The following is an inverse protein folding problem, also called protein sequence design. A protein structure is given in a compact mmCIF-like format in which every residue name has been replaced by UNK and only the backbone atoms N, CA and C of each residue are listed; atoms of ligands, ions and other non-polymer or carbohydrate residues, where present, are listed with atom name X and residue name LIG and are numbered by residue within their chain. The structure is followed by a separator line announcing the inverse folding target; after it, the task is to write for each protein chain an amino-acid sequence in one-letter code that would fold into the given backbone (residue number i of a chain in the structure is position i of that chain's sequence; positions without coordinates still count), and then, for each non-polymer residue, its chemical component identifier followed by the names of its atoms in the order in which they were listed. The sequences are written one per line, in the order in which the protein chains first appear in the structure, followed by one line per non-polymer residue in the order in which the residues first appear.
data_IF_453702295809
#
_entry.id   IF_453702295809
#
_cell.length_a   1.000
_cell.length_b   1.000
_cell.length_c   1.000
_cell.angle_alpha   90.00
_cell.angle_beta   90.00
_cell.angle_gamma   90.00
#
_symmetry.space_group_name_H-M   'P 1'
#
loop_
_entity.id
_entity.type
_entity.pdbx_description
1 polymer ?
#
# COMPACT_ATOMS: atom_id res chain seq x y z
N UNK A 1 -7.77 -127.56 -130.40
CA UNK A 1 -8.75 -126.86 -129.21
C UNK A 1 -7.43 -127.19 -128.04
N UNK A 2 -7.29 -125.78 -127.59
CA UNK A 2 -7.80 -124.83 -126.42
C UNK A 2 -7.05 -124.54 -125.14
N UNK A 3 -6.54 -123.91 -125.17
CA UNK A 3 -6.18 -123.89 -123.64
C UNK A 3 -5.64 -121.88 -123.68
N UNK A 4 -6.95 -121.60 -123.73
CA UNK A 4 -6.71 -120.24 -122.82
C UNK A 4 -7.60 -119.20 -121.81
N UNK A 5 -7.33 -120.16 -120.66
CA UNK A 5 -8.37 -120.08 -119.48
C UNK A 5 -7.41 -119.55 -118.46
N UNK A 6 -6.50 -119.47 -118.35
CA UNK A 6 -5.79 -119.62 -116.92
C UNK A 6 -5.02 -118.50 -116.69
N UNK A 7 -4.68 -117.75 -117.85
CA UNK A 7 -3.51 -116.32 -117.82
C UNK A 7 -4.56 -115.38 -117.20
N UNK A 8 -5.74 -115.13 -116.94
CA UNK A 8 -6.52 -113.64 -117.12
C UNK A 8 -6.53 -113.61 -114.94
N UNK A 9 -7.39 -115.16 -114.50
CA UNK A 9 -7.12 -115.13 -113.30
C UNK A 9 -6.06 -114.92 -112.36
N UNK A 10 -4.62 -114.43 -111.81
CA UNK A 10 -3.58 -114.05 -112.10
C UNK A 10 -3.63 -112.31 -111.95
N UNK A 11 -3.87 -111.69 -112.56
CA UNK A 11 -3.96 -110.38 -112.80
C UNK A 11 -4.60 -109.72 -111.75
N UNK A 12 -6.42 -110.26 -111.69
CA UNK A 12 -6.68 -109.52 -111.20
C UNK A 12 -6.88 -109.43 -109.38
N UNK A 13 -6.09 -110.49 -109.26
CA UNK A 13 -5.90 -110.73 -107.79
C UNK A 13 -4.75 -110.00 -106.79
N UNK A 14 -4.17 -109.51 -107.77
CA UNK A 14 -2.91 -108.50 -107.42
C UNK A 14 -2.74 -107.38 -107.04
N UNK A 15 -4.17 -106.45 -108.32
CA UNK A 15 -4.42 -105.16 -108.46
C UNK A 15 -5.06 -104.95 -107.08
N UNK A 16 -6.01 -105.86 -106.21
CA UNK A 16 -7.15 -105.95 -105.47
C UNK A 16 -5.67 -105.73 -103.88
N UNK A 17 -5.43 -106.02 -104.16
CA UNK A 17 -4.43 -106.29 -102.49
C UNK A 17 -3.61 -104.82 -102.39
N UNK A 18 -2.76 -104.50 -103.80
CA UNK A 18 -2.24 -103.03 -103.85
C UNK A 18 -3.19 -102.01 -103.11
N UNK A 19 -4.34 -102.05 -103.82
CA UNK A 19 -5.52 -100.70 -103.45
C UNK A 19 -6.07 -100.82 -101.94
N UNK A 20 -6.21 -101.84 -101.33
CA UNK A 20 -6.52 -102.00 -100.43
C UNK A 20 -4.94 -101.38 -99.12
N UNK A 21 -3.58 -101.64 -99.28
CA UNK A 21 -2.66 -101.85 -98.38
C UNK A 21 -2.68 -99.98 -98.77
N UNK A 22 -2.86 -99.10 -99.87
CA UNK A 22 -3.15 -97.63 -100.12
C UNK A 22 -3.96 -97.22 -99.39
N UNK A 23 -5.41 -97.53 -99.35
CA UNK A 23 -6.38 -97.11 -98.16
C UNK A 23 -6.20 -97.22 -96.72
N UNK A 24 -5.45 -97.76 -96.44
CA UNK A 24 -4.77 -97.90 -94.71
C UNK A 24 -3.92 -97.12 -94.85
N UNK A 25 -2.92 -96.84 -95.06
CA UNK A 25 -2.21 -95.93 -95.36
C UNK A 25 -2.74 -94.21 -95.40
N UNK A 26 -3.57 -94.50 -96.10
CA UNK A 26 -4.26 -93.35 -96.65
C UNK A 26 -5.33 -92.55 -94.87
N UNK A 27 -5.58 -93.62 -94.53
CA UNK A 27 -6.84 -93.30 -93.27
C UNK A 27 -5.56 -92.90 -92.39
N UNK A 28 -5.07 -93.76 -91.76
CA UNK A 28 -4.00 -93.25 -91.19
C UNK A 28 -3.38 -92.11 -90.58
N UNK A 29 -3.51 -91.30 -91.98
CA UNK A 29 -2.48 -90.24 -92.43
C UNK A 29 -3.34 -88.97 -92.34
N UNK A 30 -4.76 -89.39 -92.67
CA UNK A 30 -6.03 -88.72 -92.58
C UNK A 30 -6.23 -88.60 -90.76
N UNK A 31 -6.15 -89.39 -89.78
CA UNK A 31 -6.72 -89.20 -88.57
C UNK A 31 -4.94 -88.72 -87.93
N UNK A 32 -4.06 -89.16 -88.06
CA UNK A 32 -3.00 -88.22 -87.42
C UNK A 32 -2.85 -86.99 -87.43
N UNK A 33 -3.36 -86.43 -89.02
CA UNK A 33 -3.52 -85.07 -89.24
C UNK A 33 -4.48 -84.30 -88.55
N UNK A 34 -6.04 -85.24 -88.09
CA UNK A 34 -6.79 -84.52 -87.96
C UNK A 34 -6.31 -84.22 -86.29
N UNK A 35 -6.02 -85.80 -85.40
CA UNK A 35 -5.49 -85.19 -84.17
C UNK A 35 -4.05 -84.39 -83.72
N UNK A 36 -3.36 -84.10 -84.64
CA UNK A 36 -2.75 -83.13 -84.76
C UNK A 36 -3.16 -81.82 -84.65
N UNK A 37 -4.07 -81.32 -85.54
CA UNK A 37 -5.11 -80.52 -85.77
C UNK A 37 -6.20 -79.78 -84.47
N UNK A 38 -6.20 -81.29 -83.69
CA UNK A 38 -7.01 -80.49 -82.41
C UNK A 38 -6.31 -80.43 -81.61
N UNK A 39 -5.02 -81.58 -81.57
CA UNK A 39 -4.13 -80.98 -80.62
C UNK A 39 -3.34 -79.24 -80.48
N UNK A 40 -2.77 -78.91 -81.83
CA UNK A 40 -2.73 -77.46 -82.11
C UNK A 40 -4.35 -76.70 -81.57
N UNK A 41 -5.12 -77.16 -81.75
CA UNK A 41 -6.26 -76.20 -81.47
C UNK A 41 -7.04 -76.18 -79.80
N UNK A 42 -6.42 -77.09 -79.23
CA UNK A 42 -6.55 -77.29 -77.68
C UNK A 42 -5.02 -76.25 -77.31
N UNK A 43 -3.93 -76.52 -77.61
CA UNK A 43 -2.80 -75.46 -77.00
C UNK A 43 -3.63 -74.21 -77.67
N UNK A 44 -3.77 -73.66 -78.54
CA UNK A 44 -4.12 -72.49 -78.92
C UNK A 44 -5.12 -72.19 -78.27
N UNK A 45 -6.09 -72.36 -77.56
CA UNK A 45 -7.07 -72.37 -76.81
C UNK A 45 -6.83 -72.23 -74.92
N UNK A 46 -5.88 -72.98 -75.21
CA UNK A 46 -4.98 -73.28 -73.85
C UNK A 46 -4.31 -71.71 -73.43
N UNK A 47 -3.44 -71.14 -74.52
CA UNK A 47 -2.98 -69.95 -74.33
C UNK A 47 -3.56 -69.01 -74.45
N UNK A 48 -4.66 -68.78 -75.15
CA UNK A 48 -5.56 -67.87 -74.80
C UNK A 48 -5.98 -67.46 -73.46
N UNK A 49 -6.73 -68.80 -72.64
CA UNK A 49 -6.83 -68.64 -71.58
C UNK A 49 -6.03 -67.99 -69.96
N UNK A 50 -4.88 -68.51 -71.04
CA UNK A 50 -3.50 -67.93 -69.62
C UNK A 50 -2.89 -66.50 -70.15
N UNK A 51 -3.24 -66.21 -71.47
CA UNK A 51 -3.06 -64.50 -71.77
C UNK A 51 -3.98 -63.72 -70.65
N UNK A 52 -5.39 -64.38 -70.85
CA UNK A 52 -6.58 -63.77 -70.41
C UNK A 52 -6.39 -63.67 -69.13
N UNK A 53 -6.35 -65.06 -67.95
CA UNK A 53 -5.92 -65.04 -66.54
C UNK A 53 -4.52 -64.03 -66.23
N UNK A 54 -3.12 -63.82 -67.20
CA UNK A 54 -2.35 -62.96 -66.58
C UNK A 54 -2.70 -61.50 -66.99
N UNK A 55 -3.49 -61.08 -67.74
CA UNK A 55 -4.23 -59.60 -68.20
C UNK A 55 -4.96 -59.54 -67.22
N UNK A 56 -6.16 -60.46 -66.65
CA UNK A 56 -6.89 -59.53 -65.37
C UNK A 56 -5.82 -59.76 -64.51
N UNK A 57 -4.78 -60.25 -63.77
CA UNK A 57 -3.77 -60.57 -62.72
C UNK A 57 -3.60 -59.25 -62.77
N UNK A 58 -2.85 -59.12 -63.51
CA UNK A 58 -2.45 -57.44 -64.21
C UNK A 58 -2.98 -56.04 -63.97
N UNK A 59 -4.12 -56.39 -64.42
CA UNK A 59 -5.03 -55.13 -64.12
C UNK A 59 -5.55 -55.06 -62.65
N UNK A 60 -5.93 -56.03 -61.94
CA UNK A 60 -5.45 -55.91 -60.51
C UNK A 60 -4.84 -55.97 -59.84
N UNK A 61 -3.92 -56.25 -60.10
CA UNK A 61 -2.38 -55.43 -59.67
C UNK A 61 -1.87 -54.07 -59.80
N UNK A 62 -2.09 -53.24 -60.95
CA UNK A 62 -2.48 -51.92 -61.41
C UNK A 62 -2.92 -51.31 -60.25
N UNK A 63 -4.42 -51.82 -60.48
CA UNK A 63 -5.19 -51.06 -59.14
C UNK A 63 -5.11 -51.18 -58.25
N UNK A 64 -4.47 -52.30 -57.38
CA UNK A 64 -4.06 -52.29 -56.16
C UNK A 64 -2.86 -51.18 -55.84
N UNK A 65 -1.92 -51.27 -57.02
CA UNK A 65 -0.58 -50.32 -56.67
C UNK A 65 -0.90 -49.29 -56.98
N UNK A 66 -2.15 -48.79 -57.77
CA UNK A 66 -2.71 -47.13 -57.60
C UNK A 66 -3.88 -46.66 -56.58
N UNK A 67 -4.11 -47.48 -55.75
CA UNK A 67 -4.90 -47.40 -54.27
C UNK A 67 -3.92 -46.89 -53.35
N UNK A 68 -2.85 -47.67 -53.33
CA UNK A 68 -2.02 -47.89 -52.83
C UNK A 68 -1.16 -46.49 -52.54
N UNK A 69 -1.26 -45.87 -53.74
CA UNK A 69 -0.24 -44.42 -54.02
C UNK A 69 -1.28 -43.64 -53.85
N UNK A 70 -2.53 -43.49 -53.84
CA UNK A 70 -3.09 -42.52 -53.82
C UNK A 70 -3.63 -42.41 -51.98
N UNK A 71 -3.89 -43.38 -51.46
CA UNK A 71 -3.62 -43.66 -49.69
C UNK A 71 -2.54 -42.89 -49.08
N UNK A 72 -1.19 -43.50 -49.53
CA UNK A 72 -0.04 -42.53 -49.36
C UNK A 72 -0.13 -41.20 -49.31
N UNK A 73 -0.71 -40.50 -50.56
CA UNK A 73 -0.49 -39.33 -50.88
C UNK A 73 -2.08 -38.21 -50.00
N UNK A 74 -2.45 -38.92 -49.82
CA UNK A 74 -3.67 -38.67 -48.57
C UNK A 74 -3.17 -38.73 -47.33
N UNK A 75 -2.72 -39.40 -46.63
CA UNK A 75 -1.70 -39.30 -45.53
C UNK A 75 -0.84 -38.13 -45.56
N UNK A 76 0.11 -38.18 -46.73
CA UNK A 76 0.98 -37.17 -47.06
C UNK A 76 0.72 -35.48 -46.65
N UNK A 77 -0.75 -35.83 -47.51
CA UNK A 77 -1.38 -34.34 -47.43
C UNK A 77 -1.54 -33.94 -46.25
N UNK A 78 -2.82 -34.96 -45.76
CA UNK A 78 -3.34 -34.81 -43.91
C UNK A 78 -2.23 -34.29 -43.05
N UNK A 79 -0.36 -35.01 -43.22
CA UNK A 79 0.42 -34.57 -42.13
C UNK A 79 1.08 -33.13 -42.80
N UNK A 80 1.17 -32.76 -44.06
CA UNK A 80 1.54 -31.60 -44.15
C UNK A 80 0.57 -30.76 -43.67
N UNK A 81 -0.40 -30.52 -43.75
CA UNK A 81 -1.59 -29.67 -43.59
C UNK A 81 -1.78 -29.90 -42.08
N UNK A 82 -1.31 -30.72 -40.87
CA UNK A 82 -1.38 -30.87 -39.64
C UNK A 82 0.47 -29.81 -39.41
N UNK A 83 0.76 -30.57 -40.53
CA UNK A 83 2.51 -29.84 -40.11
C UNK A 83 2.17 -28.07 -39.75
N UNK A 84 1.17 -27.94 -41.30
CA UNK A 84 1.56 -25.90 -41.35
C UNK A 84 0.39 -25.79 -40.15
N UNK A 85 -0.38 -25.84 -40.09
CA UNK A 85 -1.65 -25.49 -39.35
C UNK A 85 -0.75 -25.72 -37.86
N UNK A 86 0.24 -26.31 -37.64
CA UNK A 86 1.25 -26.38 -36.38
C UNK A 86 2.59 -24.96 -36.07
N UNK A 87 2.53 -25.23 -37.77
CA UNK A 87 3.78 -24.22 -37.62
C UNK A 87 3.05 -22.49 -37.45
N UNK A 88 1.86 -22.34 -37.86
CA UNK A 88 1.21 -21.24 -38.01
C UNK A 88 1.03 -20.66 -36.88
N UNK A 89 0.17 -22.26 -35.82
CA UNK A 89 0.01 -21.68 -34.64
C UNK A 89 0.81 -20.88 -33.96
N UNK A 90 2.30 -22.27 -34.07
CA UNK A 90 3.56 -21.58 -33.61
C UNK A 90 4.04 -20.03 -33.81
N UNK A 91 3.79 -20.02 -35.06
CA UNK A 91 4.39 -18.11 -35.67
C UNK A 91 3.42 -17.62 -34.84
N UNK A 92 1.71 -17.50 -34.64
CA UNK A 92 0.86 -16.83 -34.05
C UNK A 92 1.23 -16.86 -32.30
N UNK A 93 1.73 -18.01 -32.01
CA UNK A 93 2.01 -17.69 -30.61
C UNK A 93 3.53 -17.01 -30.30
N UNK A 94 4.45 -17.03 -31.26
CA UNK A 94 5.83 -16.35 -30.83
C UNK A 94 5.60 -14.96 -31.20
N UNK A 95 4.77 -14.71 -31.83
CA UNK A 95 4.59 -13.00 -32.56
C UNK A 95 3.69 -12.28 -31.30
N UNK A 96 3.03 -12.95 -30.46
CA UNK A 96 1.97 -12.80 -29.34
C UNK A 96 2.94 -12.97 -28.05
N UNK A 97 3.97 -13.36 -28.13
CA UNK A 97 5.21 -13.81 -26.99
C UNK A 97 6.20 -12.54 -27.47
N UNK A 98 6.58 -11.90 -28.72
CA UNK A 98 7.59 -10.91 -28.91
C UNK A 98 6.69 -9.41 -28.48
N UNK A 99 5.37 -9.41 -29.28
CA UNK A 99 4.65 -7.88 -28.45
C UNK A 99 4.54 -8.06 -27.45
N UNK A 100 3.80 -9.09 -26.34
CA UNK A 100 3.89 -8.80 -25.23
C UNK A 100 5.53 -8.78 -24.49
N UNK A 101 6.75 -8.88 -24.71
CA UNK A 101 7.72 -8.72 -25.00
C UNK A 101 8.56 -7.31 -24.55
N UNK A 102 8.07 -6.97 -25.96
CA UNK A 102 8.30 -5.08 -26.27
C UNK A 102 7.63 -4.51 -25.69
N UNK A 103 6.45 -4.50 -25.39
CA UNK A 103 5.39 -4.32 -24.70
C UNK A 103 5.64 -4.10 -23.25
N UNK A 104 6.31 -4.68 -22.40
CA UNK A 104 6.49 -5.20 -20.91
C UNK A 104 8.24 -4.13 -21.29
N UNK A 105 9.04 -4.24 -22.25
CA UNK A 105 10.42 -3.28 -22.19
C UNK A 105 9.91 -1.91 -22.51
N UNK A 106 8.94 -1.59 -23.36
CA UNK A 106 8.58 -0.05 -22.65
C UNK A 106 8.24 0.59 -21.85
N UNK A 107 7.26 -0.33 -21.30
CA UNK A 107 6.49 -0.26 -20.19
C UNK A 107 7.89 -0.28 -18.76
N UNK A 108 8.59 -1.08 -18.73
CA UNK A 108 10.02 -1.03 -17.83
C UNK A 108 10.71 0.27 -17.89
N UNK A 109 10.93 0.78 -19.20
CA UNK A 109 11.75 1.72 -19.56
C UNK A 109 11.35 3.23 -19.19
N UNK A 110 9.95 3.31 -19.54
CA UNK A 110 8.69 4.68 -19.05
C UNK A 110 9.18 4.38 -17.39
N UNK A 111 8.78 3.58 -16.86
CA UNK A 111 9.32 3.14 -15.59
C UNK A 111 10.14 3.60 -14.42
N UNK A 112 11.78 3.25 -15.37
CA UNK A 112 12.70 3.58 -15.05
C UNK A 112 13.07 5.01 -15.28
N UNK A 113 12.63 5.72 -16.42
CA UNK A 113 12.33 7.21 -16.37
C UNK A 113 11.65 8.00 -15.83
N UNK A 114 10.37 7.57 -15.24
CA UNK A 114 9.75 8.39 -14.29
C UNK A 114 10.45 8.01 -12.87
N UNK A 115 11.10 6.73 -12.49
CA UNK A 115 11.56 6.63 -11.09
C UNK A 115 13.24 7.66 -11.39
N UNK A 116 13.56 7.74 -12.31
CA UNK A 116 14.91 8.66 -12.74
C UNK A 116 15.20 9.95 -12.30
N UNK A 117 13.78 10.05 -13.19
CA UNK A 117 13.22 11.50 -12.95
C UNK A 117 13.01 12.22 -11.75
N UNK A 118 12.47 11.06 -10.55
CA UNK A 118 11.98 11.53 -9.48
C UNK A 118 13.10 11.50 -8.59
N UNK A 119 14.00 10.39 -8.77
CA UNK A 119 15.41 10.78 -7.78
C UNK A 119 16.42 12.04 -8.49
N UNK A 120 16.36 12.29 -9.85
CA UNK A 120 16.97 13.58 -9.94
C UNK A 120 16.21 14.48 -9.29
N UNK A 121 14.74 14.84 -9.19
CA UNK A 121 14.26 16.11 -8.94
C UNK A 121 14.73 16.41 -7.36
N UNK A 122 14.49 14.83 -6.67
CA UNK A 122 14.53 15.31 -5.21
C UNK A 122 16.26 15.09 -4.87
N UNK A 123 17.38 14.86 -5.91
CA UNK A 123 18.30 15.92 -5.44
C UNK A 123 18.74 16.58 -5.82
N UNK A 124 18.19 17.36 -7.05
CA UNK A 124 18.53 18.98 -7.38
C UNK A 124 17.97 19.67 -5.94
N UNK A 125 16.55 19.51 -5.46
CA UNK A 125 15.92 20.62 -4.65
C UNK A 125 16.22 20.09 -3.26
N UNK A 126 16.87 19.20 -3.04
CA UNK A 126 17.61 18.55 -1.60
C UNK A 126 17.55 19.78 -0.87
N UNK A 127 18.84 20.67 -0.80
CA UNK A 127 19.01 22.08 -0.43
C UNK A 127 17.66 22.90 -0.14
N UNK A 128 16.77 23.46 -0.58
CA UNK A 128 15.45 23.57 -0.27
C UNK A 128 14.16 22.90 -0.11
N UNK A 129 14.30 21.42 0.09
CA UNK A 129 13.80 20.77 1.08
C UNK A 129 14.12 20.82 2.48
N UNK A 130 15.47 20.67 2.77
CA UNK A 130 16.16 20.38 4.19
C UNK A 130 15.81 22.36 4.40
N UNK A 131 16.25 22.88 3.93
CA UNK A 131 16.49 24.34 4.44
C UNK A 131 14.89 24.89 4.81
N UNK A 132 13.85 24.42 4.02
CA UNK A 132 12.87 24.76 4.08
C UNK A 132 12.11 23.39 5.64
N UNK A 133 11.57 22.28 4.96
CA UNK A 133 11.77 21.72 6.67
C UNK A 133 12.62 22.11 8.36
N UNK A 134 13.47 22.53 7.84
CA UNK A 134 14.07 23.56 9.34
C UNK A 134 13.67 24.97 9.46
N UNK A 135 12.81 25.61 8.49
CA UNK A 135 12.60 26.42 9.18
C UNK A 135 10.63 26.20 9.67
N UNK A 136 10.29 25.09 8.81
CA UNK A 136 9.14 24.51 9.62
C UNK A 136 9.06 24.38 10.63
N UNK A 137 10.22 23.47 11.16
CA UNK A 137 10.77 23.13 12.66
C UNK A 137 10.95 23.71 13.80
N UNK A 138 11.04 25.27 12.97
CA UNK A 138 11.66 26.59 13.55
C UNK A 138 10.39 27.46 13.90
N UNK A 139 9.29 27.03 13.10
CA UNK A 139 7.93 27.46 13.32
C UNK A 139 8.08 29.03 12.29
N UNK A 140 8.68 29.05 11.30
CA UNK A 140 9.35 29.86 10.20
C UNK A 140 8.58 29.59 8.93
N UNK A 141 7.83 31.06 7.75
CA UNK A 141 7.53 30.86 6.84
C UNK A 141 8.63 29.53 5.68
N UNK A 142 8.73 28.75 5.30
CA UNK A 142 9.21 28.95 4.50
C UNK A 142 9.76 28.80 2.67
N UNK A 143 8.08 30.17 2.76
CA UNK A 143 8.23 30.27 1.80
C UNK A 143 8.04 29.82 0.30
N UNK A 144 7.17 30.16 -0.76
CA UNK A 144 6.46 29.62 -1.77
C UNK A 144 7.46 28.49 -2.53
N UNK A 145 8.89 28.90 -2.65
CA UNK A 145 9.21 27.74 -3.97
C UNK A 145 9.67 26.81 -2.84
N UNK A 146 10.15 26.32 -1.62
CA UNK A 146 9.68 25.01 -0.68
C UNK A 146 8.88 24.66 -0.84
N UNK A 147 7.25 25.25 -0.85
CA UNK A 147 5.84 24.30 -0.82
C UNK A 147 5.82 24.17 -2.35
N UNK A 148 6.24 24.85 -3.79
CA UNK A 148 6.01 24.19 -4.68
C UNK A 148 6.51 23.11 -5.08
N UNK A 149 8.18 22.81 -4.61
CA UNK A 149 8.88 21.72 -4.60
C UNK A 149 8.32 20.51 -3.77
N UNK A 150 8.16 20.77 -2.57
CA UNK A 150 7.37 19.56 -1.68
C UNK A 150 6.15 18.82 -2.14
N UNK A 151 5.14 19.93 -2.74
CA UNK A 151 4.28 19.47 -3.01
C UNK A 151 3.84 19.01 -4.83
N UNK A 152 5.36 18.96 -5.41
CA UNK A 152 5.52 18.28 -6.52
C UNK A 152 5.60 16.92 -6.40
N UNK A 153 4.44 15.95 -7.10
CA UNK A 153 4.38 14.46 -7.12
C UNK A 153 5.42 14.17 -7.02
N UNK A 154 7.17 14.19 -7.73
CA UNK A 154 8.19 13.87 -7.64
C UNK A 154 8.62 13.90 -6.57
N UNK A 155 8.58 15.10 -5.20
CA UNK A 155 8.73 14.82 -4.63
C UNK A 155 9.14 14.19 -3.40
N UNK A 156 7.51 12.69 -3.49
CA UNK A 156 7.56 11.34 -2.69
C UNK A 156 7.27 11.73 -1.74
N UNK A 157 8.22 11.16 -0.67
CA UNK A 157 8.34 10.95 0.64
C UNK A 157 8.47 12.57 1.15
N UNK A 158 8.73 13.14 0.70
CA UNK A 158 9.24 14.98 0.84
C UNK A 158 7.85 15.82 1.05
N UNK A 159 6.69 15.17 0.61
CA UNK A 159 5.44 15.80 -0.13
C UNK A 159 4.60 16.32 1.73
N UNK A 160 4.53 17.01 1.91
CA UNK A 160 4.06 17.53 3.38
C UNK A 160 2.50 17.33 3.68
N UNK A 161 1.51 16.76 2.33
CA UNK A 161 0.12 16.74 2.52
C UNK A 161 -0.10 15.17 2.85
N UNK A 162 1.38 14.66 2.70
CA UNK A 162 1.18 13.27 3.27
C UNK A 162 0.95 12.77 4.99
N UNK A 163 1.67 13.90 5.31
CA UNK A 163 1.93 14.20 7.03
C UNK A 163 0.71 14.77 7.54
N UNK A 164 -0.03 15.14 7.15
CA UNK A 164 -1.45 16.05 7.18
C UNK A 164 -2.72 14.71 7.25
N UNK A 165 -2.47 14.10 6.38
CA UNK A 165 -3.63 13.38 6.66
C UNK A 165 -3.46 12.57 7.92
N UNK A 166 -4.86 12.66 7.76
CA UNK A 166 -5.33 12.01 9.75
C UNK A 166 -4.85 10.71 10.20
N UNK A 167 -4.77 9.64 8.52
CA UNK A 167 -5.01 8.09 8.85
C UNK A 167 -3.41 8.26 9.19
N UNK A 168 -2.54 9.13 8.33
CA UNK A 168 -0.76 9.25 8.56
C UNK A 168 -0.22 9.50 10.26
N UNK A 169 -0.80 10.38 11.01
CA UNK A 169 -0.07 10.50 12.10
C UNK A 169 -1.14 9.60 13.22
N UNK A 170 -1.85 8.98 12.88
CA UNK A 170 -2.66 8.02 13.98
C UNK A 170 -1.85 6.83 13.56
N UNK A 171 -1.68 6.42 12.03
CA UNK A 171 -0.61 5.60 12.02
C UNK A 171 1.01 5.66 12.74
N UNK A 172 1.33 6.58 12.77
CA UNK A 172 2.57 7.28 13.28
C UNK A 172 2.61 7.26 14.72
N UNK A 173 1.66 7.63 15.46
CA UNK A 173 1.78 7.55 17.26
C UNK A 173 1.37 5.78 17.31
N UNK A 174 0.59 5.06 16.37
CA UNK A 174 0.07 3.69 16.89
C UNK A 174 1.64 2.89 16.61
N UNK A 175 1.94 3.43 15.76
CA UNK A 175 4.00 2.89 15.73
C UNK A 175 4.67 2.93 16.72
N UNK A 176 5.16 4.17 17.14
CA UNK A 176 5.36 4.64 18.03
C UNK A 176 5.18 4.07 19.58
N UNK A 177 4.22 4.18 19.75
CA UNK A 177 3.31 3.35 20.67
C UNK A 177 4.03 1.91 20.88
N UNK A 178 3.52 1.13 19.85
CA UNK A 178 3.54 -0.43 19.74
C UNK A 178 5.09 -0.71 19.63
N UNK A 179 5.39 -0.32 18.32
CA UNK A 179 7.42 -0.10 18.98
C UNK A 179 8.26 -0.30 20.03
N UNK A 180 7.85 1.30 20.75
CA UNK A 180 8.52 1.33 21.87
C UNK A 180 8.00 0.38 22.93
N UNK A 181 6.96 -0.54 23.44
CA UNK A 181 6.65 -1.35 23.43
C UNK A 181 7.13 -2.42 23.51
N UNK A 182 7.38 -3.11 22.41
CA UNK A 182 7.96 -4.32 22.26
C UNK A 182 9.09 -4.20 22.43
N UNK A 183 10.38 -3.23 21.77
CA UNK A 183 11.59 -2.76 22.38
C UNK A 183 12.22 -3.09 23.62
N UNK A 184 10.50 -2.42 24.60
CA UNK A 184 10.97 -2.36 26.05
C UNK A 184 10.48 -3.52 26.39
N UNK A 185 9.55 -5.01 25.87
CA UNK A 185 9.40 -6.23 26.64
C UNK A 185 10.71 -6.49 26.06
N UNK A 186 11.29 -6.93 24.99
CA UNK A 186 12.43 -7.36 24.49
C UNK A 186 13.81 -6.96 25.15
N UNK A 187 13.86 -5.92 25.64
CA UNK A 187 15.11 -5.53 26.97
C UNK A 187 14.68 -6.01 27.87
N UNK A 188 13.26 -5.74 28.80
CA UNK A 188 13.23 -6.78 29.86
C UNK A 188 13.33 -8.25 29.80
N UNK A 189 13.22 -9.18 28.85
CA UNK A 189 13.22 -10.32 28.31
C UNK A 189 12.21 -11.38 28.45
N UNK A 190 11.13 -10.04 28.36
CA UNK A 190 9.92 -10.57 28.26
C UNK A 190 9.21 -10.93 26.54
N UNK A 191 9.78 -10.18 25.83
CA UNK A 191 9.81 -10.62 24.16
C UNK A 191 10.66 -11.67 23.77
N UNK A 192 10.53 -12.87 23.53
CA UNK A 192 11.44 -13.87 22.52
C UNK A 192 10.71 -13.63 21.16
N UNK A 193 11.31 -12.93 20.64
CA UNK A 193 11.17 -12.43 18.79
C UNK A 193 10.99 -14.17 18.44
N UNK A 194 11.65 -15.14 18.54
CA UNK A 194 11.68 -16.59 17.80
C UNK A 194 10.29 -17.55 18.43
N UNK A 195 9.43 -17.20 19.28
CA UNK A 195 8.56 -17.92 19.63
C UNK A 195 7.07 -17.46 19.29
N UNK A 196 6.08 -18.38 18.89
CA UNK A 196 4.84 -17.92 18.27
C UNK A 196 4.51 -16.85 18.87
N UNK A 197 4.35 -16.76 19.73
CA UNK A 197 3.77 -15.71 21.15
C UNK A 197 4.40 -14.30 20.68
N UNK A 198 5.96 -14.10 20.32
CA UNK A 198 6.54 -13.30 20.33
C UNK A 198 6.23 -12.57 18.63
N UNK A 199 6.32 -13.52 17.65
CA UNK A 199 5.91 -13.54 16.48
C UNK A 199 4.28 -13.09 16.13
N UNK A 200 3.68 -13.47 17.11
CA UNK A 200 2.00 -12.53 16.99
C UNK A 200 1.88 -11.52 18.06
N UNK A 201 3.08 -10.97 18.99
CA UNK A 201 3.06 -9.69 19.34
C UNK A 201 3.69 -8.61 18.10
N UNK A 202 4.63 -9.15 17.46
CA UNK A 202 5.41 -8.64 16.41
C UNK A 202 4.57 -8.20 14.87
N UNK A 203 3.42 -9.03 14.86
CA UNK A 203 2.58 -8.68 13.82
C UNK A 203 0.75 -8.50 14.10
N UNK A 204 1.41 -7.64 15.21
CA UNK A 204 -0.60 -7.37 15.14
C UNK A 204 -0.98 -6.47 14.53
N UNK A 205 -1.86 -6.91 14.53
CA UNK A 205 -2.61 -6.04 12.65
C UNK A 205 -2.55 -4.74 12.50
N UNK A 206 -3.12 -3.93 13.72
CA UNK A 206 -3.05 -2.59 13.88
C UNK A 206 -1.35 -2.35 13.61
N UNK A 207 -0.51 -2.84 14.30
CA UNK A 207 0.95 -2.73 14.14
C UNK A 207 1.36 -2.86 12.40
N UNK A 208 1.20 -3.52 11.66
CA UNK A 208 1.08 -3.80 10.32
C UNK A 208 0.64 -2.89 9.78
N UNK A 209 -0.56 -2.45 9.94
CA UNK A 209 -1.43 -1.44 8.94
C UNK A 209 -0.29 -0.12 9.30
N UNK A 210 -0.39 0.18 10.87
CA UNK A 210 0.54 1.50 10.85
C UNK A 210 1.94 1.35 10.04
N UNK A 211 2.57 0.47 10.24
CA UNK A 211 3.95 0.25 9.63
C UNK A 211 3.97 0.18 7.81
N UNK A 212 2.52 -0.15 7.77
CA UNK A 212 2.36 -0.06 5.91
C UNK A 212 2.06 1.19 5.96
N UNK A 213 1.44 2.02 6.68
CA UNK A 213 1.01 3.33 5.79
C UNK A 213 2.38 3.84 5.82
N UNK A 214 3.21 4.08 6.92
CA UNK A 214 4.04 4.36 6.81
C UNK A 214 5.67 4.35 5.89
N UNK A 215 5.67 3.05 5.68
CA UNK A 215 6.59 2.29 4.70
C UNK A 215 5.24 2.70 3.29
N UNK A 216 4.63 2.87 3.13
CA UNK A 216 3.57 2.42 1.51
C UNK A 216 4.11 2.98 0.26
N UNK A 217 5.27 4.09 0.05
CA UNK A 217 5.83 4.37 -0.91
C UNK A 217 7.27 2.96 -0.89
N UNK A 218 7.56 2.20 0.53
CA UNK A 218 8.76 1.64 -0.18
C UNK A 218 8.18 -0.09 -0.23
N UNK A 219 6.94 -0.19 0.20
CA UNK A 219 6.10 -1.32 0.02
C UNK A 219 5.46 -1.63 -1.45
N UNK A 220 4.79 0.08 -1.98
CA UNK A 220 4.18 -0.01 -3.34
C UNK A 220 5.63 -0.41 -4.33
N UNK A 221 6.84 -0.41 -4.00
CA UNK A 221 7.41 -0.52 -5.21
C UNK A 221 7.20 -1.66 -5.53
N UNK A 222 7.08 -1.40 -7.14
CA UNK A 222 7.17 -2.45 -8.42
C UNK A 222 5.18 -2.95 -8.19
N UNK A 223 4.83 -2.25 -8.00
CA UNK A 223 3.40 -2.27 -8.82
C UNK A 223 3.15 -1.97 -9.88
N UNK A 224 2.69 -2.75 -10.39
CA UNK A 224 2.92 -2.89 -12.47
C UNK A 224 3.63 -3.38 -12.54
N UNK A 225 4.70 -4.26 -12.14
CA UNK A 225 6.00 -5.09 -12.46
C UNK A 225 5.02 -6.84 -12.90
N UNK A 226 5.07 -7.21 -13.87
CA UNK A 226 5.37 -8.66 -13.80
C UNK A 226 5.88 -9.14 -13.23
N UNK A 227 5.51 -10.43 -11.95
CA UNK A 227 5.95 -11.26 -11.31
C UNK A 227 6.55 -12.72 -12.00
N UNK A 228 7.95 -12.67 -11.87
CA UNK A 228 8.14 -13.36 -13.18
C UNK A 228 7.93 -15.12 -12.45
N UNK A 229 7.84 -15.45 -11.45
CA UNK A 229 7.29 -16.86 -11.15
C UNK A 229 6.12 -17.27 -11.64
N UNK A 230 5.02 -16.15 -11.76
CA UNK A 230 3.71 -16.24 -11.98
C UNK A 230 3.44 -15.65 -13.68
N UNK A 231 3.84 -15.03 -13.86
CA UNK A 231 3.49 -14.20 -15.00
C UNK A 231 2.51 -13.14 -14.94
N UNK A 232 2.33 -13.09 -13.99
CA UNK A 232 1.01 -11.95 -13.70
C UNK A 232 1.77 -11.08 -13.44
N UNK A 233 0.92 -9.73 -13.60
CA UNK A 233 0.88 -8.19 -13.39
C UNK A 233 0.39 -8.04 -11.85
N UNK A 234 1.44 -7.31 -11.15
CA UNK A 234 1.37 -6.81 -9.79
C UNK A 234 0.45 -5.69 -10.14
N UNK A 235 -1.04 -5.90 -9.36
CA UNK A 235 -1.89 -4.76 -8.98
C UNK A 235 -1.92 -3.58 -7.44
N UNK A 236 -1.31 -4.22 -6.86
CA UNK A 236 -1.19 -3.81 -5.39
C UNK A 236 -0.52 -4.64 -4.28
N UNK A 237 0.29 -3.78 -3.26
CA UNK A 237 1.05 -4.42 -2.52
C UNK A 237 0.58 -3.88 -1.04
N UNK A 238 0.70 -4.64 -0.06
CA UNK A 238 0.33 -4.30 1.47
C UNK A 238 1.11 -4.85 2.09
N UNK A 239 1.76 -3.89 3.52
CA UNK A 239 2.78 -4.95 4.24
C UNK A 239 2.03 -5.82 5.10
N UNK A 240 2.22 -7.47 5.10
CA UNK A 240 1.29 -8.50 5.30
C UNK A 240 2.45 -8.45 6.94
N UNK A 241 3.31 -8.92 6.97
CA UNK A 241 4.53 -9.23 7.82
C UNK A 241 5.59 -8.95 8.59
N UNK A 242 6.27 -8.87 9.05
CA UNK A 242 7.47 -8.82 9.99
C UNK A 242 7.96 -9.82 10.49
N UNK A 243 9.06 -9.96 9.87
CA UNK A 243 10.10 -11.41 10.72
C UNK A 243 11.06 -10.95 11.29
N UNK A 244 11.20 -11.34 12.77
CA UNK A 244 12.67 -10.69 12.83
C UNK A 244 13.63 -12.39 12.96
N UNK A 245 14.70 -11.65 12.26
CA UNK A 245 15.98 -12.24 12.50
C UNK A 245 15.88 -13.53 13.29
N UNK A 246 16.99 -14.87 13.28
CA UNK A 246 17.11 -15.75 14.87
C UNK A 246 17.84 -14.91 16.00
N UNK A 247 18.93 -14.19 14.90
CA UNK A 247 19.77 -13.40 16.13
C UNK A 247 19.45 -11.90 16.23
N UNK A 248 18.17 -11.79 16.29
CA UNK A 248 17.42 -10.50 17.21
C UNK A 248 18.20 -9.71 16.76
N UNK A 249 18.87 -9.22 15.50
CA UNK A 249 19.55 -7.84 15.00
C UNK A 249 18.79 -6.90 14.01
N UNK A 250 17.85 -8.30 12.94
CA UNK A 250 17.49 -7.30 11.80
C UNK A 250 16.02 -8.11 11.85
N UNK A 251 15.57 -7.49 10.54
CA UNK A 251 13.55 -7.81 10.16
C UNK A 251 13.73 -7.90 8.96
N UNK A 252 12.93 -9.20 8.56
CA UNK A 252 12.33 -9.34 7.26
C UNK A 252 11.16 -9.12 6.88
N UNK A 253 10.60 -7.79 5.89
CA UNK A 253 9.38 -7.64 5.50
C UNK A 253 8.88 -8.83 4.72
N UNK A 254 7.33 -9.01 4.74
CA UNK A 254 6.82 -9.94 4.17
C UNK A 254 5.70 -9.11 3.57
N UNK A 255 5.53 -9.02 2.05
CA UNK A 255 4.38 -8.33 1.28
C UNK A 255 3.13 -9.07 0.77
N UNK A 256 1.94 -8.56 0.92
CA UNK A 256 0.97 -9.26 0.05
C UNK A 256 0.93 -8.19 -1.31
N UNK A 257 1.01 -9.21 -2.33
CA UNK A 257 0.88 -8.96 -3.54
C UNK A 257 -0.37 -9.20 -4.12
N UNK A 258 -0.88 -8.44 -4.79
CA UNK A 258 -2.59 -8.72 -5.33
C UNK A 258 -2.06 -8.43 -7.15
N UNK A 259 -2.28 -9.35 -7.34
CA UNK A 259 -2.65 -9.74 -9.47
C UNK A 259 -3.38 -9.63 -9.75
N UNK A 260 -3.05 -9.07 -11.31
CA UNK A 260 -4.41 -8.81 -11.84
C UNK A 260 -5.54 -9.82 -12.17
N UNK A 261 -5.56 -11.02 -12.00
CA UNK A 261 -6.46 -11.96 -11.65
C UNK A 261 -6.76 -12.06 -10.92
N UNK A 262 -6.60 -11.29 -9.65
CA UNK A 262 -7.14 -11.30 -8.01
C UNK A 262 -6.89 -12.15 -7.61
N UNK A 263 -5.86 -13.14 -7.71
CA UNK A 263 -4.98 -14.21 -6.67
C UNK A 263 -4.11 -12.96 -5.83
N UNK A 264 -3.74 -13.51 -4.87
CA UNK A 264 -2.96 -13.06 -3.84
C UNK A 264 -1.25 -14.02 -3.36
N UNK A 265 -0.31 -13.51 -3.20
CA UNK A 265 0.70 -13.96 -2.71
C UNK A 265 1.26 -13.08 -1.46
N UNK A 266 1.92 -14.18 -0.42
CA UNK A 266 2.41 -12.95 0.42
C UNK A 266 4.10 -13.92 0.61
N UNK A 267 4.94 -12.71 -0.43
CA UNK A 267 6.40 -12.73 -0.99
C UNK A 267 7.53 -11.65 -0.02
N UNK A 268 8.64 -12.19 0.72
CA UNK A 268 9.28 -11.61 1.52
C UNK A 268 10.37 -10.31 0.27
N UNK A 269 10.59 -9.15 1.05
CA UNK A 269 11.06 -8.19 0.29
C UNK A 269 12.65 -8.52 0.15
N UNK A 270 13.29 -8.30 -1.36
CA UNK A 270 14.31 -9.13 -1.34
C UNK A 270 15.06 -7.94 -1.64
N UNK A 271 16.80 -8.20 -1.68
CA UNK A 271 17.45 -6.69 -2.02
C UNK A 271 17.54 -6.09 -3.04
N UNK A 272 17.57 -7.28 -3.94
CA UNK A 272 17.29 -6.11 -5.48
C UNK A 272 15.83 -5.99 -5.93
N UNK A 273 14.83 -6.08 -5.17
CA UNK A 273 13.46 -6.05 -5.28
C UNK A 273 12.95 -7.19 -6.57
N UNK A 274 13.55 -7.96 -6.68
CA UNK A 274 12.99 -9.14 -7.94
C UNK A 274 12.31 -10.31 -7.32
N UNK A 275 11.69 -11.03 -8.23
CA UNK A 275 11.58 -12.32 -7.87
C UNK A 275 12.67 -13.45 -8.27
N UNK A 276 13.15 -12.98 -8.62
CA UNK A 276 15.07 -13.55 -8.92
C UNK A 276 15.18 -14.94 -7.80
N UNK A 277 15.13 -16.15 -8.46
CA UNK A 277 15.63 -16.96 -7.19
C UNK A 277 16.94 -16.84 -6.58
N UNK A 278 17.70 -16.26 -6.92
CA UNK A 278 18.96 -15.93 -6.20
C UNK A 278 19.13 -14.65 -5.66
N UNK A 279 17.64 -13.92 -5.57
CA UNK A 279 17.51 -12.67 -5.05
C UNK A 279 16.95 -13.27 -3.48
N UNK A 280 18.14 -13.18 -2.39
CA UNK A 280 17.49 -13.22 -1.15
C UNK A 280 16.86 -12.39 -0.09
N UNK A 281 16.04 -13.07 0.56
CA UNK A 281 15.24 -11.62 1.52
C UNK A 281 16.23 -10.56 2.32
N UNK A 282 15.78 -9.26 1.69
CA UNK A 282 16.65 -8.11 2.66
C UNK A 282 16.57 -7.98 3.81
N UNK A 283 17.41 -8.57 4.46
CA UNK A 283 17.72 -8.58 6.25
C UNK A 283 17.88 -6.72 6.26
N UNK A 284 16.83 -6.08 6.94
CA UNK A 284 16.73 -4.52 7.80
C UNK A 284 17.45 -4.60 8.79
N UNK A 285 18.07 -3.79 9.63
CA UNK A 285 18.92 -3.60 11.17
C UNK A 285 17.47 -3.17 11.63
N UNK A 286 17.10 -3.85 12.84
CA UNK A 286 16.14 -3.15 13.36
C UNK A 286 16.34 -1.83 13.66
N UNK A 287 17.46 -0.90 14.11
CA UNK A 287 17.97 0.53 14.44
C UNK A 287 17.23 1.64 12.58
N UNK A 288 18.04 0.49 11.37
CA UNK A 288 17.31 1.30 10.48
C UNK A 288 15.98 0.77 10.05
N UNK A 289 15.05 -0.02 10.57
CA UNK A 289 13.50 -0.48 10.50
C UNK A 289 12.77 0.93 11.29
N UNK A 290 13.54 1.18 12.33
CA UNK A 290 12.85 2.00 13.36
C UNK A 290 13.01 3.45 13.20
N UNK A 291 14.24 3.68 13.04
CA UNK A 291 14.81 5.14 12.82
C UNK A 291 14.01 6.12 12.10
N UNK A 292 13.52 5.55 10.65
CA UNK A 292 12.94 6.29 9.75
C UNK A 292 11.47 6.58 9.57
N UNK A 293 10.81 5.10 10.93
CA UNK A 293 9.15 5.28 10.90
C UNK A 293 9.31 6.39 12.14
N UNK A 294 10.49 6.09 13.36
CA UNK A 294 10.17 7.26 14.47
C UNK A 294 10.14 8.96 14.16
N UNK A 295 11.05 9.16 12.91
CA UNK A 295 11.31 10.27 12.33
C UNK A 295 10.02 10.95 11.41
N UNK A 296 9.44 9.91 10.64
CA UNK A 296 8.16 10.25 10.06
C UNK A 296 6.57 10.63 10.43
N UNK A 297 7.02 9.82 11.93
CA UNK A 297 5.90 9.79 12.93
C UNK A 297 6.40 10.92 13.66
N UNK A 298 6.86 11.75 14.47
CA UNK A 298 7.65 12.57 14.57
C UNK A 298 7.12 14.00 13.58
N UNK A 299 7.77 13.82 12.56
CA UNK A 299 7.21 14.74 11.16
C UNK A 299 5.77 14.75 11.37
N UNK A 300 4.73 13.72 11.47
CA UNK A 300 3.46 13.68 11.64
C UNK A 300 2.72 14.30 12.33
N UNK A 301 3.21 14.22 13.40
CA UNK A 301 2.78 14.92 14.40
C UNK A 301 3.34 16.46 14.41
N UNK A 302 3.89 16.76 14.34
CA UNK A 302 4.77 18.22 14.16
C UNK A 302 3.55 19.13 12.93
N UNK A 303 3.61 18.33 11.55
CA UNK A 303 2.76 18.81 10.97
C UNK A 303 1.24 19.54 11.67
N UNK A 304 0.89 17.69 12.31
CA UNK A 304 -0.42 18.10 12.82
C UNK A 304 -0.60 18.96 14.35
N UNK A 305 0.03 19.33 14.92
CA UNK A 305 0.15 20.29 15.79
C UNK A 305 -0.42 21.88 15.19
N UNK A 306 0.76 22.05 13.93
CA UNK A 306 0.67 23.27 13.22
C UNK A 306 -0.60 22.83 11.80
N UNK A 307 -1.27 21.90 11.67
CA UNK A 307 -2.28 21.87 10.42
C UNK A 307 -3.08 22.50 9.84
N UNK A 308 -3.87 23.34 11.11
CA UNK A 308 -4.56 24.95 10.36
C UNK A 308 -3.85 25.51 9.61
N UNK A 309 -3.03 26.22 10.02
CA UNK A 309 -1.54 26.83 9.56
C UNK A 309 -0.91 26.36 7.94
N UNK A 310 -0.65 25.10 8.57
CA UNK A 310 -0.07 24.55 6.90
C UNK A 310 -1.49 24.02 5.94
N UNK A 311 -2.56 23.89 6.75
CA UNK A 311 -3.92 23.68 5.69
C UNK A 311 -3.93 25.08 4.58
N UNK A 312 -4.17 25.73 5.05
CA UNK A 312 -4.02 27.34 5.12
C UNK A 312 -2.75 27.64 3.88
N UNK A 313 -1.21 27.49 3.86
CA UNK A 313 -0.20 27.49 3.03
C UNK A 313 -0.28 27.15 2.24
N UNK A 314 -0.91 24.94 2.63
CA UNK A 314 -0.99 24.52 1.36
C UNK A 314 -2.13 24.90 0.09
N UNK A 315 -3.26 25.41 0.53
CA UNK A 315 -4.35 26.24 -0.20
C UNK A 315 -5.48 25.18 -0.15
N UNK A 316 -5.31 23.94 1.04
CA UNK A 316 -6.41 22.97 1.27
C UNK A 316 -7.62 23.66 2.28
N UNK A 317 -7.45 24.42 2.56
CA UNK A 317 -8.75 25.18 3.19
C UNK A 317 -8.56 26.84 3.16
N UNK A 318 -9.20 27.57 2.91
CA UNK A 318 -9.76 29.10 3.32
C UNK A 318 -9.11 29.25 4.47
N UNK A 319 -7.62 30.40 3.99
CA UNK A 319 -7.03 30.73 5.19
C UNK A 319 -8.21 31.92 5.82
N UNK A 320 -7.58 32.67 7.28
CA UNK A 320 -8.02 33.32 7.95
C UNK A 320 -8.66 34.65 7.32
N UNK A 321 -10.18 34.52 7.57
CA UNK A 321 -10.73 35.74 7.00
C UNK A 321 -10.41 37.16 7.95
N UNK A 322 -9.72 38.10 7.61
CA UNK A 322 -9.24 39.34 8.42
C UNK A 322 -9.94 40.39 8.20
N UNK A 323 -10.58 40.32 6.83
CA UNK A 323 -11.85 41.43 6.38
C UNK A 323 -12.89 41.23 7.26
N UNK A 324 -13.50 40.40 7.23
CA UNK A 324 -14.63 39.64 7.94
C UNK A 324 -14.29 39.92 9.81
N UNK A 325 -13.33 39.73 10.20
CA UNK A 325 -12.86 40.06 12.16
C UNK A 325 -13.00 41.65 11.65
N UNK A 326 -11.89 42.25 10.80
CA UNK A 326 -12.16 43.91 11.07
C UNK A 326 -13.60 43.90 11.15
N UNK A 327 -14.50 43.66 10.21
CA UNK A 327 -15.47 44.45 10.39
C UNK A 327 -16.06 44.02 11.49
N UNK A 328 -16.05 42.69 11.98
CA UNK A 328 -16.96 42.71 13.01
C UNK A 328 -16.31 43.03 14.53
N UNK A 329 -15.25 43.58 14.56
CA UNK A 329 -14.25 43.91 16.08
C UNK A 329 -14.55 45.54 15.99
N UNK A 330 -15.05 46.29 14.29
CA UNK A 330 -14.87 47.50 14.47
C UNK A 330 -16.52 47.46 15.01
N UNK A 331 -17.69 46.68 14.72
CA UNK A 331 -18.97 46.88 15.28
C UNK A 331 -18.95 46.61 16.67
N UNK A 332 -18.24 45.61 17.30
CA UNK A 332 -18.00 45.39 18.76
C UNK A 332 -17.66 46.67 19.64
N UNK A 333 -16.46 47.22 19.09
CA UNK A 333 -15.58 48.60 19.46
C UNK A 333 -17.14 49.78 19.52
N UNK A 334 -18.08 49.77 18.14
CA UNK A 334 -18.91 50.77 18.57
C UNK A 334 -20.00 50.25 19.43
N UNK A 335 -20.49 49.36 19.49
CA UNK A 335 -21.08 48.71 20.35
C UNK A 335 -20.61 48.99 21.97
N UNK A 336 -19.40 48.78 22.35
CA UNK A 336 -18.85 49.07 23.39
C UNK A 336 -19.16 50.33 23.69
N UNK A 337 -18.43 50.92 22.91
CA UNK A 337 -18.37 52.50 23.23
C UNK A 337 -19.71 53.29 23.60
N UNK A 338 -21.00 52.71 22.70
CA UNK A 338 -22.27 52.80 23.35
C UNK A 338 -22.65 52.75 24.43
N UNK A 339 -22.02 51.80 24.84
CA UNK A 339 -22.52 50.73 26.22
C UNK A 339 -21.85 51.35 27.35
N UNK A 340 -20.47 52.06 27.17
CA UNK A 340 -19.84 53.05 28.02
C UNK A 340 -20.12 54.07 28.41
N UNK A 341 -20.20 54.75 27.40
CA UNK A 341 -21.18 55.99 27.47
C UNK A 341 -22.38 56.02 28.18
N UNK A 342 -23.67 54.94 28.21
CA UNK A 342 -24.81 54.90 28.99
C UNK A 342 -23.94 54.77 30.51
N UNK A 343 -23.60 54.01 30.59
CA UNK A 343 -23.09 53.73 32.16
C UNK A 343 -22.39 54.92 32.78
N UNK A 344 -21.54 55.81 31.94
CA UNK A 344 -20.91 56.74 33.03
C UNK A 344 -22.18 57.72 33.01
N UNK A 345 -23.03 57.66 32.22
CA UNK A 345 -24.16 58.94 31.92
C UNK A 345 -25.74 58.43 32.96
N UNK A 346 -25.18 56.85 33.27
CA UNK A 346 -26.44 56.51 34.23
C UNK A 346 -26.01 57.30 36.15
N UNK A 347 -26.98 56.95 37.22
CA UNK A 347 -26.77 57.45 38.39
C UNK A 347 -26.69 56.08 39.50
N UNK A 348 -25.92 55.00 38.61
CA UNK A 348 -25.75 54.05 39.26
C UNK A 348 -24.48 54.11 40.67
N UNK A 349 -24.28 53.51 41.92
CA UNK A 349 -23.08 53.96 42.55
C UNK A 349 -22.03 53.00 42.53
N UNK A 350 -22.41 51.72 41.37
CA UNK A 350 -21.08 51.19 41.38
C UNK A 350 -20.45 50.78 39.50
N UNK A 351 -20.68 51.96 38.96
CA UNK A 351 -20.29 52.55 37.66
C UNK A 351 -18.80 51.71 37.23
N UNK A 352 -17.98 51.94 38.00
CA UNK A 352 -16.75 51.95 37.99
C UNK A 352 -16.34 50.19 38.06
N UNK A 353 -17.18 49.53 38.55
CA UNK A 353 -17.33 48.08 38.93
C UNK A 353 -17.79 47.39 37.18
N UNK A 354 -18.90 48.77 36.68
CA UNK A 354 -19.90 47.93 35.41
C UNK A 354 -18.66 48.36 34.48
N UNK A 355 -17.59 49.67 34.21
CA UNK A 355 -17.23 49.92 33.14
C UNK A 355 -16.05 49.18 33.44
N UNK A 356 -15.30 48.17 34.39
CA UNK A 356 -14.34 47.58 33.91
C UNK A 356 -14.98 45.71 33.81
N UNK A 357 -16.43 45.69 34.12
CA UNK A 357 -16.65 44.64 33.59
C UNK A 357 -17.06 44.65 32.21
N UNK A 358 -17.57 45.91 31.84
CA UNK A 358 -17.62 46.28 30.42
C UNK A 358 -16.40 45.88 29.66
N UNK A 359 -14.70 46.93 29.95
CA UNK A 359 -13.97 46.65 29.28
C UNK A 359 -13.43 45.21 29.50
N UNK A 360 -13.27 44.41 30.32
CA UNK A 360 -12.99 42.76 30.47
C UNK A 360 -14.12 42.08 29.37
N UNK A 361 -15.22 42.22 28.94
CA UNK A 361 -15.88 41.87 27.91
C UNK A 361 -15.65 41.74 26.82
N UNK A 362 -15.75 43.38 26.42
CA UNK A 362 -14.95 43.47 25.42
C UNK A 362 -13.35 42.85 24.62
N UNK A 363 -12.59 42.27 25.58
CA UNK A 363 -11.43 41.71 25.65
C UNK A 363 -11.85 40.63 25.23
N UNK A 364 -12.27 39.58 25.67
CA UNK A 364 -13.08 38.61 25.86
C UNK A 364 -14.05 38.22 24.79
N UNK A 365 -14.47 39.44 24.41
CA UNK A 365 -15.28 38.77 22.47
C UNK A 365 -14.50 39.21 21.62
N UNK A 366 -13.58 40.32 21.85
CA UNK A 366 -12.39 40.29 20.45
C UNK A 366 -11.54 38.90 20.32
N UNK A 367 -11.20 38.55 21.67
CA UNK A 367 -10.53 36.72 21.40
C UNK A 367 -11.52 35.71 20.97
N UNK A 368 -12.75 36.06 20.94
CA UNK A 368 -13.70 34.74 20.29
C UNK A 368 -13.67 35.20 19.02
N UNK A 369 -13.64 36.52 18.82
CA UNK A 369 -13.84 36.56 17.73
C UNK A 369 -12.67 36.25 16.48
N UNK A 370 -11.37 36.56 17.30
CA UNK A 370 -10.29 36.16 16.52
C UNK A 370 -10.47 34.70 16.29
N UNK A 371 -10.68 33.82 17.11
CA UNK A 371 -11.32 32.43 17.21
C UNK A 371 -12.08 32.24 15.91
N UNK A 372 -13.30 32.78 16.17
CA UNK A 372 -14.32 32.68 14.80
C UNK A 372 -13.58 32.59 13.30
N UNK A 373 -12.79 33.83 12.97
CA UNK A 373 -12.24 34.27 11.88
C UNK A 373 -11.07 33.21 11.94
N UNK A 374 -10.69 32.41 12.15
CA UNK A 374 -9.43 31.59 12.33
C UNK A 374 -7.72 32.61 12.49
N UNK A 375 -8.03 33.70 13.42
CA UNK A 375 -6.86 34.95 13.11
C UNK A 375 -6.04 34.61 14.92
N UNK A 376 -6.69 33.18 15.54
CA UNK A 376 -5.71 32.61 16.28
C UNK A 376 -4.80 31.42 15.87
N UNK A 377 -3.27 32.30 15.83
CA UNK A 377 -2.52 31.15 15.71
C UNK A 377 -2.59 30.13 16.86
N UNK A 378 -2.92 29.08 16.79
CA UNK A 378 -2.76 27.73 17.40
C UNK A 378 -1.05 27.14 17.76
N UNK A 379 -0.10 28.26 17.39
CA UNK A 379 1.05 28.39 17.84
C UNK A 379 1.49 28.36 19.38
N UNK A 380 0.24 29.29 20.02
CA UNK A 380 0.14 28.63 21.75
C UNK A 380 -0.30 27.72 21.86
N UNK A 381 0.57 26.33 21.70
CA UNK A 381 -0.11 25.16 22.27
C UNK A 381 -0.68 25.87 24.61
N UNK A 382 -1.95 25.72 24.70
CA UNK A 382 -1.72 25.61 26.07
C UNK A 382 -0.37 25.35 26.18
N UNK A 383 0.18 26.48 26.52
CA UNK A 383 1.10 26.63 27.81
C UNK A 383 0.68 26.15 28.93
N UNK A 384 0.66 24.94 29.41
CA UNK A 384 0.10 24.45 30.65
C UNK A 384 -0.34 25.88 31.50
N UNK A 385 -1.99 26.01 31.10
CA UNK A 385 -1.99 27.49 31.86
C UNK A 385 -1.81 27.24 33.61
N UNK A 386 -0.32 27.98 33.61
CA UNK A 386 0.96 27.75 35.07
C UNK A 386 -0.09 27.07 36.07
N UNK A 387 0.53 25.93 36.21
CA UNK A 387 -0.69 25.05 37.25
C UNK A 387 -1.03 25.93 38.94
N UNK A 388 -0.43 26.74 38.87
CA UNK A 388 -1.19 27.88 39.89
C UNK A 388 -2.38 28.99 39.51
N UNK A 389 -2.64 29.45 38.20
CA UNK A 389 -3.98 29.71 37.31
C UNK A 389 -5.05 28.80 37.65
N UNK A 390 -5.12 27.90 37.14
CA UNK A 390 -5.76 26.79 37.62
C UNK A 390 -6.17 26.22 38.39
N UNK A 391 -4.73 26.55 39.71
CA UNK A 391 -5.75 26.01 41.18
C UNK A 391 -5.99 26.99 41.72
N UNK A 392 -5.59 28.34 41.46
CA UNK A 392 -5.93 29.85 41.99
C UNK A 392 -7.95 29.55 42.06
N UNK A 393 -8.04 29.69 40.70
CA UNK A 393 -9.26 29.86 40.15
C UNK A 393 -9.96 31.33 40.31
N UNK A 394 -8.99 32.11 40.55
CA UNK A 394 -9.24 33.35 41.07
C UNK A 394 -9.85 33.64 42.78
N UNK A 395 -9.62 32.56 43.14
CA UNK A 395 -10.09 32.56 44.64
C UNK A 395 -8.58 33.72 45.62
N UNK A 396 -9.27 34.56 46.21
CA UNK A 396 -8.26 35.20 46.80
C UNK A 396 -7.75 34.80 48.27
N UNK A 397 -7.76 33.99 48.67
CA UNK A 397 -7.41 33.40 49.58
C UNK A 397 -6.08 32.69 49.26
N UNK A 398 -6.67 31.65 48.03
CA UNK A 398 -5.06 30.97 47.15
C UNK A 398 -4.08 32.33 46.35
N UNK A 399 -5.01 32.97 46.07
CA UNK A 399 -3.83 34.45 45.48
C UNK A 399 -2.73 34.74 46.95
N UNK A 400 -3.38 34.64 47.84
CA UNK A 400 -2.67 35.39 48.86
C UNK A 400 -1.48 34.05 49.66
N UNK A 401 -2.18 32.97 50.05
CA UNK A 401 -1.53 31.76 50.13
C UNK A 401 0.20 31.91 48.71
N UNK A 402 -0.32 31.86 47.77
CA UNK A 402 0.85 32.09 47.01
C UNK A 402 1.85 32.75 47.16
N UNK A 403 1.10 34.34 47.31
CA UNK A 403 2.33 35.63 47.42
C UNK A 403 3.08 35.33 48.43
N UNK A 404 2.53 35.08 49.48
CA UNK A 404 3.03 34.50 51.18
C UNK A 404 4.08 33.11 50.70
N UNK A 405 3.87 32.48 50.23
CA UNK A 405 4.46 31.32 50.03
C UNK A 405 5.78 31.09 49.19
N UNK A 406 5.66 32.37 48.13
CA UNK A 406 6.48 32.78 46.77
C UNK A 406 7.85 34.08 47.80
N UNK A 407 7.13 34.35 48.77
CA UNK A 407 7.94 35.63 49.88
C UNK A 407 9.09 34.53 50.44
N UNK A 408 8.61 33.44 51.02
CA UNK A 408 9.34 32.64 51.85
C UNK A 408 9.99 31.42 50.99
N UNK A 409 9.94 31.66 49.79
CA UNK A 409 11.18 30.70 48.67
C UNK A 409 10.09 29.46 49.13
N UNK A 410 8.87 29.36 49.39
CA UNK A 410 8.61 27.45 49.67
C UNK A 410 7.74 27.22 48.50
N UNK A 411 7.65 27.96 47.34
CA UNK A 411 6.11 27.81 46.52
C UNK A 411 6.88 26.79 45.19
N UNK A 412 8.35 26.69 44.49
CA UNK A 412 8.84 26.11 43.82
C UNK A 412 8.64 24.56 44.31
N UNK A 413 9.31 23.97 45.46
CA UNK A 413 8.74 22.72 46.41
C UNK A 413 7.12 22.52 46.05
N UNK A 414 6.94 23.12 46.16
CA UNK A 414 4.86 22.71 46.36
C UNK A 414 3.99 22.61 45.18
N UNK A 415 5.20 23.20 43.73
CA UNK A 415 4.17 23.06 42.75
C UNK A 415 4.50 21.80 42.23
N UNK A 416 5.68 21.13 42.53
CA UNK A 416 5.84 19.16 42.09
C UNK A 416 4.57 18.63 42.64
N UNK A 417 3.87 18.70 43.42
CA UNK A 417 2.37 18.02 43.68
C UNK A 417 1.55 18.65 44.23
N UNK A 418 0.68 18.50 43.04
CA UNK A 418 -1.15 18.66 43.36
C UNK A 418 -1.63 18.59 44.76
N UNK A 419 -1.57 17.61 45.23
CA UNK A 419 -2.17 16.98 46.77
C UNK A 419 -1.73 18.17 47.76
N UNK A 420 -0.18 17.98 47.69
CA UNK A 420 0.74 18.70 48.80
C UNK A 420 0.19 20.48 48.76
N UNK A 421 -0.25 20.78 47.97
CA UNK A 421 -0.25 22.56 47.63
C UNK A 421 -2.07 22.61 48.38
N UNK A 422 -2.88 21.66 48.32
CA UNK A 422 -3.77 21.82 48.83
C UNK A 422 -3.40 21.23 50.40
N UNK A 423 -3.14 20.71 50.83
CA UNK A 423 -2.59 20.58 52.39
C UNK A 423 -1.90 21.32 53.27
N UNK A 424 -0.76 22.14 52.13
CA UNK A 424 -0.50 23.32 52.53
C UNK A 424 -1.64 24.80 52.87
N UNK A 425 -1.99 24.76 51.63
CA UNK A 425 -3.10 25.80 51.78
C UNK A 425 -4.08 25.67 53.18
N UNK A 426 -4.55 24.39 53.36
CA UNK A 426 -5.25 23.95 54.28
C UNK A 426 -4.78 24.57 55.54
N UNK A 427 -3.24 24.19 55.72
CA UNK A 427 -2.92 24.22 57.61
C UNK A 427 -2.52 25.90 57.15
N UNK A 428 -1.83 26.86 56.16
CA UNK A 428 -2.10 28.06 56.03
C UNK A 428 -3.35 28.66 56.25
N UNK A 429 -4.44 28.32 56.02
CA UNK A 429 -5.96 28.56 56.51
C UNK A 429 -6.21 29.33 58.04
N UNK A 430 -5.76 27.42 58.39
CA UNK A 430 -5.96 27.55 59.55
C UNK A 430 -4.83 28.60 60.66
N UNK A 431 -4.00 28.68 60.70
CA UNK A 431 -3.17 29.60 61.06
C UNK A 431 -3.60 30.92 60.63
N UNK A 432 -4.16 31.77 59.83
CA UNK A 432 -4.29 32.94 59.10
C UNK A 432 -5.52 32.82 60.04
N UNK A 433 -6.25 31.83 59.81
CA UNK A 433 -7.45 32.07 60.99
C UNK A 433 -7.12 32.40 62.46
N UNK A 434 -6.34 31.51 63.33
CA UNK A 434 -5.42 32.01 65.08
C UNK A 434 -4.91 32.87 64.73
N UNK A 435 -4.19 33.80 63.68
CA UNK A 435 -3.67 34.77 63.82
C UNK A 435 -4.77 35.70 63.76
N UNK A 436 -5.77 35.97 63.13
CA UNK A 436 -7.05 36.60 62.85
C UNK A 436 -7.52 37.11 64.67
N UNK A 437 -7.85 35.51 65.32
CA UNK A 437 -8.56 35.64 66.63
C UNK A 437 -6.97 36.34 67.48
N UNK A 438 -6.05 35.67 67.46
CA UNK A 438 -5.06 36.79 68.40
C UNK A 438 -4.89 38.33 68.20
N UNK A 439 -4.79 38.51 67.14
CA UNK A 439 -5.06 40.10 66.52
C UNK A 439 -5.68 40.94 66.92
N UNK A 440 -7.21 40.34 66.93
CA UNK A 440 -8.65 40.66 67.71
C UNK A 440 -8.41 40.47 68.96
N UNK A 441 -8.06 39.83 70.00
CA UNK A 441 -7.46 39.62 71.40
C UNK A 441 -6.90 40.76 71.56
N UNK A 442 -5.59 40.81 70.87
CA UNK A 442 -5.09 41.98 71.27
C UNK A 442 -5.68 42.91 71.25
N UNK A 443 -6.05 43.83 70.30
CA UNK A 443 -6.52 45.08 69.80
C UNK A 443 -7.93 45.18 71.15
N UNK A 444 -8.58 44.49 71.43
CA UNK A 444 -9.56 44.01 72.25
C UNK A 444 -8.95 44.35 73.80
N UNK A 445 -7.68 43.80 73.93
CA UNK A 445 -6.84 44.09 74.90
C UNK A 445 -6.60 45.43 75.40
N UNK A 446 -5.83 45.86 74.00
CA UNK A 446 -5.67 47.32 74.02
C UNK A 446 -6.76 48.37 74.24
N UNK A 447 -7.83 48.28 73.64
CA UNK A 447 -9.29 49.08 73.82
C UNK A 447 -9.49 49.10 75.46
N UNK A 448 -9.73 48.17 76.28
CA UNK A 448 -9.49 47.94 77.44
C UNK A 448 -8.65 48.26 78.21
N UNK A 449 -7.44 48.65 78.15
CA UNK A 449 -6.35 49.24 78.75
C UNK A 449 -6.48 50.66 77.85
N UNK A 450 -6.96 51.21 77.00
CA UNK A 450 -7.23 52.90 76.94
C UNK A 450 -8.50 52.87 77.39
N UNK A 451 -9.45 52.64 77.39
CA UNK A 451 -10.57 52.82 78.16
C UNK A 451 -10.46 52.83 79.78
N UNK A 452 -9.08 52.08 80.46
CA UNK A 452 -9.29 52.06 81.89
C UNK A 452 -8.27 53.06 81.96
N UNK A 453 -7.26 53.53 80.93
CA UNK A 453 -6.34 54.78 81.49
C UNK A 453 -7.59 56.14 81.41
N UNK A 454 -7.99 55.89 80.14
CA UNK A 454 -9.14 57.30 79.98
C UNK A 454 -10.40 57.48 81.11
N UNK A 455 -10.64 56.17 81.73
CA UNK A 455 -11.37 56.29 83.24
C UNK A 455 -10.26 56.79 84.41
N UNK A 456 -8.84 56.81 84.49
CA UNK A 456 -8.14 56.94 85.71
C UNK A 456 -7.81 58.83 84.92
N UNK A 457 -8.12 59.60 84.03
CA UNK A 457 -7.77 61.09 83.64
C UNK A 457 -9.06 61.36 84.34
N UNK A 458 -9.96 60.68 83.34
CA UNK A 458 -11.43 61.50 83.84
C UNK A 458 -11.53 61.71 85.69
N UNK A 459 -11.34 60.95 86.43
CA UNK A 459 -11.24 60.58 87.81
C UNK A 459 -10.45 61.80 88.43
N UNK A 460 -9.25 61.99 87.71
CA UNK A 460 -8.04 63.01 88.33
C UNK A 460 -8.71 64.02 88.02
N UNK A 461 -8.98 64.79 86.72
CA UNK A 461 -9.48 65.80 86.77
C UNK A 461 -11.08 66.27 87.36
N UNK A 462 -11.56 65.59 87.65
CA UNK A 462 -12.96 65.59 88.45
C UNK A 462 -12.05 66.44 89.99
N UNK A 463 -11.03 65.35 90.18
CA UNK A 463 -10.59 65.88 91.80
C UNK A 463 -10.02 66.95 91.64
N UNK A 464 -9.61 67.88 90.24
CA UNK A 464 -8.64 68.84 89.99
C UNK A 464 -9.66 70.21 90.18
N UNK A 465 -10.87 70.16 89.79
CA UNK A 465 -12.14 70.77 89.94
C UNK A 465 -12.67 71.16 91.33
N UNK A 466 -12.19 70.44 92.44
CA UNK A 466 -12.91 71.24 93.54
C UNK A 466 -11.67 71.41 94.24
#
# INVERSE_FOLDING_TARGET
MSVSGLAEGFLAGFNTMDRYQRGQKEDERMEKAMSLRDAMWQNEQERQKVADTRYQEALGYSRGRDKVADERADRQFALTERQVKSAEARANAAERRATAQESRQQQEYEWQKEQRNKQLYQQENLPIIQSGWQAVAEGKDPGQQFWNVVRDPRAGSFNPERYLQQDYAEAGKTFVTHAGNLMRQAQEGKLDPTTPEGHAAVNNPQFIKAAGTLYQDEVNKGVGDIDPDSGKTITGKQLSNIMITPDGRGVVLGVEVTYDDGSKAVRPVTDNRTSAPDDHPKVIPINDFLKPAYQRAALAQHMIGNADQLRASLGLTAGPDQAGYKEAVTELEKQHGQNRARISASNAEDKDLQLDALDAQLEQSKAALADTYGLTTKTDEPKQEAPLKVWTGGDPERLQFIKEANQHGKLSSLMDNPARMNTAFELWRQQAAKQKKEEQATVTASRLRDAEAGAYQAISLAQARR
#
